data_IF_005621603595
#
_entry.id   IF_005621603595
#
_cell.length_a   1.000
_cell.length_b   1.000
_cell.length_c   1.000
_cell.angle_alpha   90.00
_cell.angle_beta   90.00
_cell.angle_gamma   90.00
#
_symmetry.space_group_name_H-M   'P 1'
#
loop_
_entity.id
_entity.type
_entity.pdbx_description
1 polymer ?
#
# COMPACT_ATOMS: atom_id res chain seq x y z
N UNK A 1 35.98 9.96 -23.83
CA UNK A 1 35.73 8.64 -22.63
C UNK A 1 34.37 8.88 -21.99
N UNK A 2 33.60 7.86 -22.89
CA UNK A 2 31.95 7.84 -22.37
C UNK A 2 31.73 7.13 -22.54
N UNK A 3 31.51 6.04 -21.57
CA UNK A 3 30.69 4.95 -21.28
C UNK A 3 29.37 4.45 -20.99
N UNK A 4 29.03 4.21 -22.20
CA UNK A 4 27.31 3.94 -22.54
C UNK A 4 26.72 3.01 -21.20
N UNK A 5 27.66 1.98 -20.63
CA UNK A 5 27.53 0.90 -19.60
C UNK A 5 27.06 1.52 -17.94
N UNK A 6 26.84 2.83 -17.92
CA UNK A 6 26.17 3.48 -17.08
C UNK A 6 25.25 4.36 -17.34
N UNK A 7 24.27 4.03 -18.40
CA UNK A 7 22.98 4.20 -18.28
C UNK A 7 22.46 3.19 -18.30
N UNK A 8 22.58 1.75 -18.33
CA UNK A 8 21.88 0.57 -17.81
C UNK A 8 21.30 0.67 -16.19
N UNK A 9 21.75 1.65 -15.69
CA UNK A 9 21.69 1.33 -14.29
C UNK A 9 20.99 2.09 -13.84
N UNK A 10 19.93 3.22 -14.74
CA UNK A 10 18.22 3.20 -14.44
C UNK A 10 17.16 2.26 -14.16
N UNK A 11 17.35 1.65 -13.57
CA UNK A 11 16.53 1.02 -13.15
C UNK A 11 15.34 1.35 -12.99
N UNK A 12 14.51 2.10 -13.72
CA UNK A 12 13.14 3.01 -13.51
C UNK A 12 11.67 2.10 -13.51
N UNK A 13 12.08 0.66 -13.02
CA UNK A 13 11.25 -0.23 -12.62
C UNK A 13 10.70 -0.26 -10.61
N UNK A 14 11.89 0.08 -10.05
CA UNK A 14 12.23 0.25 -8.49
C UNK A 14 11.63 1.32 -8.07
N UNK A 15 10.41 2.59 -8.67
CA UNK A 15 9.81 3.44 -7.81
C UNK A 15 8.56 3.04 -7.79
N UNK A 16 8.20 1.66 -7.05
CA UNK A 16 6.65 2.19 -6.72
C UNK A 16 6.71 2.81 -5.29
N UNK A 17 6.82 3.78 -5.46
CA UNK A 17 6.71 4.33 -4.53
C UNK A 17 5.88 3.89 -3.08
N UNK A 18 6.32 4.25 -1.87
CA UNK A 18 5.43 3.86 -0.30
C UNK A 18 3.69 4.54 -0.88
N UNK A 19 3.76 5.33 -1.74
CA UNK A 19 2.13 5.37 -2.28
C UNK A 19 1.51 4.45 -3.04
N UNK A 20 1.98 3.11 -3.38
CA UNK A 20 0.94 1.64 -3.32
C UNK A 20 0.63 1.42 -2.18
N UNK A 21 1.37 1.14 -0.76
CA UNK A 21 1.17 0.95 0.28
C UNK A 21 0.18 1.94 0.83
N UNK A 22 0.33 3.21 0.49
CA UNK A 22 -0.40 3.64 1.36
C UNK A 22 -1.94 4.19 0.74
N UNK A 23 -2.00 3.74 -0.44
CA UNK A 23 -3.07 3.67 -1.43
C UNK A 23 -4.11 2.60 -1.15
N UNK A 24 -3.51 1.33 -0.53
CA UNK A 24 -3.83 0.16 0.06
C UNK A 24 -3.98 0.16 1.44
N UNK A 25 -3.97 0.95 1.87
CA UNK A 25 -4.34 1.00 3.32
C UNK A 25 -5.31 2.01 3.71
N UNK A 26 -5.23 3.39 2.28
CA UNK A 26 -6.42 4.04 2.41
C UNK A 26 -7.77 2.97 2.47
N UNK A 27 -7.93 2.31 0.95
CA UNK A 27 -8.91 1.16 0.66
C UNK A 27 -8.98 0.53 1.44
N UNK A 28 -8.13 -0.27 2.35
CA UNK A 28 -8.68 -1.11 3.39
C UNK A 28 -9.00 -0.19 4.23
N UNK A 29 -8.89 0.67 5.44
CA UNK A 29 -10.09 1.62 5.59
C UNK A 29 -11.37 2.36 5.31
N UNK A 30 -10.85 2.39 4.10
CA UNK A 30 -12.94 2.61 3.43
C UNK A 30 -13.54 1.12 3.24
N UNK A 31 -12.88 0.08 3.16
CA UNK A 31 -13.53 -1.10 3.22
C UNK A 31 -13.73 -1.15 4.76
N UNK A 32 -13.32 -1.12 5.33
CA UNK A 32 -13.60 -1.36 7.09
C UNK A 32 -14.59 -0.09 7.59
N UNK A 33 -14.65 1.17 6.56
CA UNK A 33 -15.86 1.89 7.21
C UNK A 33 -17.13 1.57 6.60
N UNK A 34 -16.76 1.04 5.28
CA UNK A 34 -18.01 0.62 4.74
C UNK A 34 -18.82 -0.86 5.49
N UNK A 35 -17.88 -1.83 5.80
CA UNK A 35 -18.19 -3.18 5.93
C UNK A 35 -18.90 -2.45 7.66
N UNK A 36 -18.66 -1.70 8.73
CA UNK A 36 -19.02 -1.10 10.22
C UNK A 36 -20.39 -0.01 9.49
N UNK A 37 -20.63 0.46 7.98
CA UNK A 37 -21.82 0.73 8.21
C UNK A 37 -22.67 -0.21 7.42
N UNK A 38 -22.37 -1.12 7.03
CA UNK A 38 -23.49 -2.22 6.53
C UNK A 38 -23.20 -3.33 7.99
N UNK A 39 -22.93 -2.52 9.05
CA UNK A 39 -23.56 -3.31 10.22
C UNK A 39 -22.53 -5.05 10.11
N UNK A 40 -21.72 -4.99 9.43
CA UNK A 40 -20.22 -6.35 9.48
C UNK A 40 -19.72 -5.93 9.95
N UNK A 41 -19.77 -5.75 11.67
CA UNK A 41 -18.75 -5.67 12.23
C UNK A 41 -17.19 -6.77 12.16
N UNK A 42 -17.64 -7.74 11.78
CA UNK A 42 -16.90 -8.83 12.14
C UNK A 42 -15.41 -8.13 10.60
N UNK A 43 -15.69 -8.24 9.74
CA UNK A 43 -15.25 -7.74 8.63
C UNK A 43 -13.95 -6.27 8.65
N UNK A 44 -14.99 -5.36 9.48
CA UNK A 44 -14.62 -4.08 9.76
C UNK A 44 -13.49 -4.56 10.84
N UNK A 45 -13.49 -5.36 11.59
CA UNK A 45 -12.40 -5.06 12.39
C UNK A 45 -10.94 -5.98 11.74
N UNK A 46 -11.30 -7.09 10.63
CA UNK A 46 -10.47 -7.30 9.67
C UNK A 46 -9.87 -6.72 9.10
N UNK A 47 -10.82 -5.85 8.23
CA UNK A 47 -9.53 -4.50 7.36
C UNK A 47 -9.03 -3.85 8.00
N UNK A 48 -9.13 -3.39 9.33
CA UNK A 48 -8.78 -2.62 10.24
C UNK A 48 -7.52 -3.23 10.58
N UNK A 49 -7.61 -4.61 11.13
CA UNK A 49 -6.30 -5.34 11.46
C UNK A 49 -4.87 -5.46 9.66
N UNK A 50 -5.63 -5.67 8.86
CA UNK A 50 -5.05 -5.44 7.93
C UNK A 50 -4.25 -4.08 7.36
N UNK A 51 -4.95 -3.29 7.39
CA UNK A 51 -4.22 -1.57 7.52
C UNK A 51 -3.60 -1.33 8.52
N UNK A 52 -3.63 -1.58 9.71
CA UNK A 52 -2.85 -1.83 10.99
C UNK A 52 -1.40 -2.23 10.60
N UNK A 53 -1.24 -3.65 9.99
CA UNK A 53 -0.10 -4.50 9.99
C UNK A 53 0.71 -3.89 8.80
N UNK A 54 -0.51 -3.63 7.45
CA UNK A 54 0.64 -2.34 7.23
C UNK A 54 1.34 -0.92 7.08
N UNK A 55 0.76 -0.26 8.32
CA UNK A 55 1.33 0.63 8.89
C UNK A 55 2.30 0.43 9.79
N UNK A 56 2.79 -1.06 10.32
CA UNK A 56 3.44 -1.27 11.12
C UNK A 56 5.21 -1.57 10.66
N UNK A 57 4.48 -2.40 8.95
CA UNK A 57 5.62 -2.96 7.97
C UNK A 57 6.62 -1.76 7.18
N UNK A 58 5.96 -0.54 7.59
CA UNK A 58 7.13 0.65 7.08
C UNK A 58 7.74 1.30 8.75
#
# INVERSE_FOLDING_TARGET
MDNPQQLSTIRTTTIVPVDLNALLYQLEKTLARASAAAGDRAKASHYDALANARQKSH
#
